data_IF_946981560771
#
_entry.id   IF_946981560771
#
_cell.length_a   1.000
_cell.length_b   1.000
_cell.length_c   1.000
_cell.angle_alpha   90.00
_cell.angle_beta   90.00
_cell.angle_gamma   90.00
#
_symmetry.space_group_name_H-M   'P 1'
#
loop_
_entity.id
_entity.type
_entity.pdbx_description
1 polymer ?
#
# COMPACT_ATOMS: atom_id res chain seq x y z
N UNK A 1 -9.88 -19.81 17.40
CA UNK A 1 -10.07 -18.96 16.56
C UNK A 1 -10.54 -19.21 15.14
N UNK A 2 -11.82 -18.57 14.96
CA UNK A 2 -12.85 -19.53 14.18
C UNK A 2 -13.59 -17.88 13.55
N UNK A 3 -13.81 -18.29 12.34
CA UNK A 3 -13.91 -17.01 11.41
C UNK A 3 -15.90 -16.99 11.88
N UNK A 4 -15.94 -17.79 11.94
CA UNK A 4 -17.88 -17.54 12.03
C UNK A 4 -18.02 -17.75 13.68
N UNK A 5 -17.19 -17.06 14.83
CA UNK A 5 -17.22 -16.66 16.23
C UNK A 5 -18.13 -14.97 16.14
N UNK A 6 -19.13 -14.72 16.72
CA UNK A 6 -19.61 -13.55 16.76
C UNK A 6 -18.50 -12.15 17.04
N UNK A 7 -17.63 -12.40 18.08
CA UNK A 7 -16.53 -11.05 18.04
C UNK A 7 -15.72 -11.23 16.61
N UNK A 8 -15.16 -12.25 15.76
CA UNK A 8 -15.16 -12.49 14.80
C UNK A 8 -15.36 -11.25 13.81
N UNK A 9 -16.57 -11.90 13.51
CA UNK A 9 -17.79 -11.28 12.72
C UNK A 9 -17.50 -9.93 12.90
N UNK A 10 -17.98 -9.23 13.96
CA UNK A 10 -17.83 -7.74 14.11
C UNK A 10 -16.71 -7.18 14.45
N UNK A 11 -15.42 -7.77 14.65
CA UNK A 11 -13.68 -7.15 13.95
C UNK A 11 -13.83 -7.52 12.16
N UNK A 12 -13.77 -8.35 11.90
CA UNK A 12 -14.30 -8.70 10.63
C UNK A 12 -14.83 -7.35 9.59
N UNK A 13 -16.46 -7.14 10.18
CA UNK A 13 -16.94 -5.70 9.91
C UNK A 13 -15.90 -4.32 9.68
N UNK A 14 -15.55 -4.26 11.15
CA UNK A 14 -14.74 -3.14 11.43
C UNK A 14 -13.55 -3.25 10.54
N UNK A 15 -12.85 -4.36 10.51
CA UNK A 15 -11.47 -4.58 9.57
C UNK A 15 -11.64 -4.04 7.90
N UNK A 16 -12.88 -4.73 7.08
CA UNK A 16 -13.82 -4.35 6.09
C UNK A 16 -13.86 -2.69 6.15
N UNK A 17 -14.30 -1.67 7.23
CA UNK A 17 -14.17 -0.62 6.85
C UNK A 17 -12.75 0.11 6.88
N UNK A 18 -11.84 -0.48 7.68
CA UNK A 18 -10.84 0.33 7.68
C UNK A 18 -10.10 -0.24 6.05
N UNK A 19 -9.85 -1.32 5.61
CA UNK A 19 -9.59 -1.91 4.23
C UNK A 19 -9.97 -0.41 3.73
N UNK A 20 -11.15 -0.10 3.56
CA UNK A 20 -11.61 0.87 2.46
C UNK A 20 -11.34 1.98 2.71
N UNK A 21 -11.12 2.90 4.14
CA UNK A 21 -9.94 3.88 3.86
C UNK A 21 -8.61 3.97 4.13
N UNK A 22 -7.92 2.33 3.92
CA UNK A 22 -6.55 2.35 3.37
C UNK A 22 -6.79 2.40 1.78
N UNK A 23 -7.85 1.83 0.79
CA UNK A 23 -7.81 2.01 -0.73
C UNK A 23 -8.09 3.25 -0.98
N UNK A 24 -9.01 4.11 -0.09
CA UNK A 24 -9.45 5.67 -0.42
C UNK A 24 -7.81 6.17 -0.11
N UNK A 25 -7.03 5.87 0.72
CA UNK A 25 -5.83 6.91 1.30
C UNK A 25 -4.71 6.17 0.21
N UNK A 26 -4.73 4.84 0.20
CA UNK A 26 -3.27 4.69 -0.32
C UNK A 26 -3.71 4.16 -1.78
N UNK A 27 -4.54 3.20 -1.92
CA UNK A 27 -5.03 2.14 -2.88
C UNK A 27 -5.18 2.64 -4.26
N UNK A 28 -5.93 3.74 -4.35
CA UNK A 28 -5.90 4.69 -5.72
C UNK A 28 -4.75 4.76 -6.28
N UNK A 29 -3.97 4.26 -6.02
CA UNK A 29 -2.45 4.80 -6.88
C UNK A 29 -2.13 3.11 -6.82
N UNK A 30 -1.43 3.08 -8.12
CA UNK A 30 -0.84 1.68 -8.93
C UNK A 30 0.23 1.84 -8.35
N UNK A 31 1.25 2.60 -8.00
CA UNK A 31 2.50 3.00 -7.66
C UNK A 31 2.94 4.54 -7.68
N UNK A 32 3.32 4.49 -6.07
CA UNK A 32 4.08 6.18 -6.22
C UNK A 32 5.94 5.86 -6.63
N UNK A 33 6.10 6.89 -6.97
CA UNK A 33 7.27 7.11 -8.28
C UNK A 33 8.52 7.97 -7.11
N UNK A 34 9.30 7.30 -6.93
CA UNK A 34 10.58 8.24 -6.17
C UNK A 34 11.78 7.98 -6.95
N UNK A 35 12.43 9.23 -7.16
CA UNK A 35 13.80 9.56 -8.00
C UNK A 35 14.67 9.18 -6.99
N UNK A 36 16.15 8.55 -6.66
CA UNK A 36 17.40 8.28 -5.88
C UNK A 36 17.50 9.63 -5.20
N UNK A 37 17.26 10.63 -5.95
CA UNK A 37 17.64 11.45 -5.16
C UNK A 37 16.50 12.42 -4.05
N UNK A 38 15.46 11.65 -4.21
CA UNK A 38 14.09 11.74 -3.77
C UNK A 38 13.95 11.39 -2.01
N UNK A 39 15.28 10.77 -2.07
CA UNK A 39 15.55 9.39 -0.86
C UNK A 39 14.50 10.29 0.33
N UNK A 40 14.33 11.34 0.85
CA UNK A 40 13.68 12.23 1.95
C UNK A 40 12.64 11.91 2.10
N UNK A 41 11.94 11.88 0.10
CA UNK A 41 10.19 11.71 0.15
C UNK A 41 9.97 10.06 0.52
N UNK A 42 10.90 9.10 -0.07
CA UNK A 42 10.72 7.69 0.09
C UNK A 42 10.67 7.76 1.54
N UNK A 43 11.39 8.01 2.24
CA UNK A 43 11.67 7.78 4.17
C UNK A 43 9.91 8.92 4.60
N UNK A 44 9.82 9.27 4.51
CA UNK A 44 8.80 10.24 4.57
C UNK A 44 7.19 9.25 4.56
N UNK A 45 6.79 8.64 2.67
CA UNK A 45 6.18 8.11 2.59
C UNK A 45 6.33 6.44 3.34
N UNK A 46 7.07 5.45 3.75
CA UNK A 46 7.75 4.47 4.56
C UNK A 46 7.47 4.81 5.96
N UNK A 47 8.06 5.74 6.54
CA UNK A 47 7.46 6.33 7.79
C UNK A 47 5.96 6.88 7.94
N UNK A 48 5.27 6.96 7.01
CA UNK A 48 3.42 7.42 7.32
C UNK A 48 2.99 5.83 7.10
N UNK A 49 3.16 5.33 6.46
CA UNK A 49 2.84 3.60 5.99
C UNK A 49 3.13 3.04 7.28
N UNK A 50 4.67 3.16 8.23
CA UNK A 50 4.87 2.18 9.31
C UNK A 50 4.87 2.66 10.42
N UNK A 51 4.02 3.93 10.77
CA UNK A 51 3.70 4.68 11.63
C UNK A 51 2.81 5.26 12.60
N UNK A 52 2.18 5.88 11.07
CA UNK A 52 1.57 6.89 10.40
C UNK A 52 2.23 8.48 10.60
N UNK A 53 1.27 9.66 10.93
CA UNK A 53 2.15 10.54 10.65
C UNK A 53 3.08 10.77 11.99
N UNK A 54 4.11 11.69 12.14
CA UNK A 54 4.76 12.10 12.92
C UNK A 54 3.82 12.50 14.20
N UNK A 55 5.11 12.51 15.04
CA UNK A 55 4.39 12.95 16.30
C UNK A 55 5.04 14.52 16.58
N UNK A 56 5.73 14.83 16.00
CA UNK A 56 6.06 16.37 16.52
C UNK A 56 6.49 16.91 14.80
N UNK A 57 5.83 17.76 15.06
CA UNK A 57 5.86 19.12 13.89
C UNK A 57 7.05 19.77 13.81
N UNK A 58 8.65 19.02 14.10
CA UNK A 58 9.76 20.00 13.59
C UNK A 58 10.36 20.35 12.67
N UNK A 59 10.41 21.77 12.54
CA UNK A 59 10.87 22.25 11.66
C UNK A 59 11.90 21.87 10.58
N UNK A 60 13.32 21.58 11.12
CA UNK A 60 14.85 21.32 10.79
C UNK A 60 15.15 20.32 10.26
N UNK A 61 14.04 18.69 11.18
CA UNK A 61 14.51 17.92 9.91
C UNK A 61 12.95 17.07 9.91
N UNK A 62 13.15 16.30 8.83
CA UNK A 62 11.94 15.99 8.01
C UNK A 62 11.43 14.40 8.80
N UNK A 63 11.78 14.10 10.04
CA UNK A 63 11.00 12.88 10.92
C UNK A 63 11.08 13.32 11.75
N UNK A 64 9.38 13.87 12.94
CA UNK A 64 9.19 14.42 13.70
C UNK A 64 8.95 12.75 14.34
N UNK A 65 9.32 11.62 13.60
CA UNK A 65 9.07 10.44 14.17
C UNK A 65 10.48 9.85 15.27
N UNK A 66 10.44 9.04 16.19
CA UNK A 66 11.36 8.49 17.26
C UNK A 66 12.95 8.37 16.54
N UNK A 67 13.90 8.27 17.62
CA UNK A 67 14.96 7.78 17.13
C UNK A 67 15.12 6.30 16.54
N UNK A 68 14.48 5.19 17.01
CA UNK A 68 13.84 3.73 17.11
C UNK A 68 13.03 3.67 15.52
N UNK A 69 12.62 4.34 15.32
CA UNK A 69 11.37 4.72 13.87
C UNK A 69 12.29 4.87 12.73
N UNK A 70 12.64 6.44 13.10
CA UNK A 70 13.77 6.34 12.05
C UNK A 70 14.89 5.51 11.48
N UNK A 71 14.90 4.92 12.43
CA UNK A 71 16.31 4.00 12.52
C UNK A 71 15.91 2.59 11.41
N UNK A 72 14.84 2.54 11.75
CA UNK A 72 13.67 1.24 10.81
C UNK A 72 13.39 2.03 9.59
N UNK A 73 12.97 2.80 9.28
CA UNK A 73 12.58 3.68 8.32
C UNK A 73 13.72 3.75 7.26
N UNK A 74 15.37 4.47 7.81
CA UNK A 74 16.10 4.18 6.87
C UNK A 74 16.33 2.91 6.71
N UNK A 75 17.01 2.07 7.27
CA UNK A 75 17.24 0.54 7.19
C UNK A 75 16.26 -0.08 6.17
N UNK A 76 14.99 0.23 6.07
CA UNK A 76 14.44 -0.38 5.13
C UNK A 76 14.09 -0.05 3.87
N UNK A 77 14.42 1.43 3.57
CA UNK A 77 14.41 2.43 2.74
C UNK A 77 15.59 1.75 1.59
N UNK A 78 16.94 1.76 2.82
CA UNK A 78 17.91 1.50 2.33
C UNK A 78 18.26 0.03 1.63
N UNK A 79 16.82 -1.39 2.41
CA UNK A 79 17.30 -2.73 1.40
C UNK A 79 16.14 -1.84 0.46
N UNK A 80 15.22 -1.35 0.03
CA UNK A 80 14.58 -1.34 -0.87
C UNK A 80 15.37 -1.07 -2.38
N UNK A 81 16.23 -0.10 -2.00
CA UNK A 81 17.06 0.84 -2.74
C UNK A 81 17.92 0.02 -3.62
N UNK A 82 18.85 -0.99 -2.24
CA UNK A 82 19.84 -1.89 -3.15
C UNK A 82 19.00 -2.77 -3.41
N UNK A 83 17.86 -3.49 -3.19
CA UNK A 83 17.13 -4.33 -3.67
C UNK A 83 16.68 -4.39 -5.39
N UNK A 84 16.37 -2.85 -5.62
CA UNK A 84 15.63 -2.54 -6.43
C UNK A 84 16.78 -1.92 -7.84
N UNK A 85 17.72 -1.50 -7.20
CA UNK A 85 19.06 -1.04 -8.00
C UNK A 85 18.88 -1.55 -9.50
N UNK A 86 18.91 -3.02 -9.52
CA UNK A 86 19.67 -3.93 -10.53
C UNK A 86 18.10 -3.90 -11.77
N UNK A 87 17.23 -2.97 -11.27
CA UNK A 87 15.77 -2.89 -11.87
C UNK A 87 15.60 -1.94 -12.17
N UNK A 88 15.92 -0.75 -11.35
CA UNK A 88 15.35 0.47 -11.52
C UNK A 88 15.56 1.07 -13.12
N UNK A 89 14.84 1.12 -13.72
CA UNK A 89 14.83 2.04 -15.00
C UNK A 89 14.90 3.35 -14.40
N UNK A 90 16.18 4.25 -14.92
CA UNK A 90 16.82 5.76 -14.60
C UNK A 90 16.56 5.99 -13.15
N UNK A 91 17.02 5.39 -12.51
CA UNK A 91 17.39 5.60 -11.09
C UNK A 91 16.14 5.30 -10.65
N UNK A 92 14.60 5.15 -10.39
CA UNK A 92 13.44 5.03 -10.19
C UNK A 92 13.50 3.91 -9.30
N UNK A 93 12.64 4.45 -8.06
CA UNK A 93 11.83 3.32 -7.05
C UNK A 93 10.26 3.75 -7.07
N UNK A 94 9.67 2.44 -7.44
CA UNK A 94 8.16 2.44 -7.44
C UNK A 94 7.82 1.31 -6.24
N UNK A 95 7.07 2.24 -5.35
CA UNK A 95 5.90 1.59 -4.07
C UNK A 95 5.03 1.74 -4.26
N UNK A 96 4.32 0.59 -3.30
CA UNK A 96 2.67 1.10 -2.80
C UNK A 96 2.60 0.44 -1.60
N UNK A 97 1.83 1.04 -0.92
CA UNK A 97 1.33 0.92 0.85
C UNK A 97 0.39 -0.59 0.43
N UNK A 98 0.36 -1.70 1.52
CA UNK A 98 -0.57 -2.45 1.50
C UNK A 98 -0.52 -2.78 2.95
N UNK A 99 -1.72 -3.23 3.68
CA UNK A 99 -2.18 -3.33 4.98
C UNK A 99 -2.93 -4.83 5.27
N UNK A 100 -2.22 -5.29 6.04
CA UNK A 100 -3.34 -6.33 6.64
C UNK A 100 -3.82 -6.41 7.82
N UNK A 101 -5.25 -6.24 7.73
CA UNK A 101 -6.05 -6.17 9.91
C UNK A 101 -5.78 -7.63 9.81
N UNK A 102 -5.09 -7.74 11.10
CA UNK A 102 -4.95 -9.35 12.13
C UNK A 102 -5.78 -9.08 13.15
N UNK A 103 -6.44 -10.26 13.41
CA UNK A 103 -7.03 -10.40 14.75
C UNK A 103 -6.04 -11.76 15.30
N UNK A 104 -5.73 -11.67 16.44
CA UNK A 104 -5.18 -12.82 17.45
C UNK A 104 -6.67 -12.82 18.67
N UNK A 105 -6.09 -13.97 19.27
CA UNK A 105 -6.94 -14.36 20.51
C UNK A 105 -6.78 -12.87 21.55
N UNK A 106 -5.62 -12.27 21.84
CA UNK A 106 -5.29 -10.95 22.71
C UNK A 106 -5.57 -9.95 21.77
N UNK A 107 -5.56 -9.75 20.58
CA UNK A 107 -5.01 -8.27 19.51
C UNK A 107 -5.48 -8.19 18.58
N UNK A 108 -5.88 -6.33 18.41
CA UNK A 108 -5.88 -6.79 17.13
C UNK A 108 -5.38 -5.09 16.80
N UNK A 109 -4.39 -5.68 15.51
CA UNK A 109 -3.64 -5.04 15.07
C UNK A 109 -3.63 -5.09 13.39
N UNK A 110 -2.81 -3.85 12.75
CA UNK A 110 -2.49 -3.65 11.51
C UNK A 110 -1.17 -4.04 11.07
N UNK A 111 -0.74 -4.61 9.91
CA UNK A 111 0.46 -5.11 9.38
C UNK A 111 0.27 -3.70 8.12
N UNK A 112 1.53 -3.10 8.12
CA UNK A 112 1.93 -2.30 6.80
C UNK A 112 3.46 -2.86 6.32
N UNK A 113 2.49 -3.38 4.98
CA UNK A 113 3.64 -4.13 3.69
C UNK A 113 3.87 -3.33 2.63
N UNK A 114 5.45 -3.08 2.34
CA UNK A 114 5.59 -2.09 1.15
C UNK A 114 5.77 -2.91 0.16
N UNK A 115 5.02 -2.61 -0.80
CA UNK A 115 5.22 -3.40 -2.23
C UNK A 115 6.03 -2.45 -2.99
N UNK A 116 6.67 -3.47 -3.90
CA UNK A 116 7.97 -2.83 -4.27
C UNK A 116 8.17 -3.30 -5.66
N UNK A 117 7.90 -2.58 -6.88
CA UNK A 117 7.95 -2.63 -8.18
C UNK A 117 9.19 -3.35 -8.45
N UNK A 118 9.27 -4.62 -9.38
CA UNK A 118 11.36 -5.14 -9.76
C UNK A 118 11.07 -4.58 -11.04
N UNK A 119 10.61 -4.74 -12.02
CA UNK A 119 10.89 -4.50 -13.87
C UNK A 119 9.91 -3.37 -13.92
N UNK A 120 9.71 -2.69 -15.16
CA UNK A 120 8.55 -1.78 -15.82
C UNK A 120 7.83 -2.19 -16.54
N UNK A 121 8.57 -3.62 -17.63
CA UNK A 121 7.93 -4.19 -18.82
C UNK A 121 7.33 -5.95 -18.61
N UNK A 122 7.37 -6.34 -17.22
CA UNK A 122 7.06 -7.62 -17.20
C UNK A 122 5.21 -7.50 -16.68
N UNK A 123 5.08 -9.13 -16.39
CA UNK A 123 3.66 -9.13 -16.03
C UNK A 123 3.45 -8.89 -14.71
N UNK A 124 2.36 -7.79 -14.58
CA UNK A 124 1.85 -6.91 -13.07
C UNK A 124 1.80 -7.91 -12.16
N UNK A 125 1.36 -9.21 -12.47
CA UNK A 125 0.91 -9.90 -10.97
C UNK A 125 2.55 -10.82 -10.10
N UNK A 126 3.26 -10.87 -10.97
CA UNK A 126 4.50 -11.37 -10.60
C UNK A 126 5.47 -10.78 -10.44
N UNK A 127 5.52 -9.24 -11.04
CA UNK A 127 6.42 -8.28 -10.75
C UNK A 127 6.80 -7.57 -9.65
N UNK A 128 6.85 -7.68 -8.36
CA UNK A 128 6.88 -7.29 -7.32
C UNK A 128 7.05 -8.18 -6.23
N UNK A 129 7.80 -7.71 -5.03
CA UNK A 129 8.31 -7.93 -3.88
C UNK A 129 7.33 -6.94 -2.76
N UNK A 130 7.61 -7.87 -1.35
CA UNK A 130 7.04 -6.98 -0.22
C UNK A 130 7.27 -7.12 1.10
N UNK A 131 8.03 -6.06 1.35
CA UNK A 131 8.81 -5.79 2.79
C UNK A 131 7.75 -5.61 3.69
N UNK A 132 8.03 -6.20 4.87
CA UNK A 132 7.58 -5.80 6.35
C UNK A 132 8.37 -4.79 6.92
N UNK A 133 7.94 -4.32 8.30
CA UNK A 133 8.41 -3.46 9.23
C UNK A 133 10.33 -4.17 9.17
N UNK A 134 10.37 -5.30 9.47
CA UNK A 134 11.35 -5.83 9.68
C UNK A 134 11.99 -5.77 8.56
N UNK A 135 12.21 -5.74 7.73
CA UNK A 135 13.11 -5.79 6.33
C UNK A 135 12.64 -7.03 5.77
N UNK A 136 11.62 -7.84 6.26
CA UNK A 136 12.06 -9.29 5.64
C UNK A 136 11.02 -8.94 4.28
N UNK A 137 12.09 -9.78 3.44
CA UNK A 137 11.61 -9.55 2.00
C UNK A 137 10.72 -10.41 1.46
N UNK A 138 9.30 -10.62 1.05
CA UNK A 138 8.25 -11.64 0.45
C UNK A 138 8.71 -11.13 -1.19
N UNK A 139 8.72 -12.93 -1.94
CA UNK A 139 9.00 -12.81 -2.98
C UNK A 139 7.46 -12.66 -3.96
N UNK A 140 6.51 -13.23 -3.27
CA UNK A 140 5.33 -12.42 -3.80
C UNK A 140 4.63 -12.65 -2.77
N UNK A 141 2.64 -12.11 -2.93
CA UNK A 141 1.92 -12.59 -1.94
C UNK A 141 1.64 -13.69 -1.16
N UNK A 142 1.67 -15.02 -2.24
CA UNK A 142 1.47 -16.35 -1.72
C UNK A 142 3.18 -16.52 -0.46
N UNK A 143 3.68 -16.31 -1.28
CA UNK A 143 5.16 -15.93 -0.16
C UNK A 143 5.13 -15.53 1.42
N UNK A 144 4.15 -14.71 1.39
CA UNK A 144 4.03 -13.50 2.39
C UNK A 144 3.10 -14.50 3.11
N UNK A 145 1.72 -15.15 2.45
CA UNK A 145 1.13 -15.73 3.66
C UNK A 145 1.23 -17.23 4.02
N UNK A 146 2.36 -17.67 3.63
CA UNK A 146 3.13 -18.87 3.98
C UNK A 146 4.20 -19.15 4.75
N UNK A 147 4.49 -17.66 4.48
CA UNK A 147 5.82 -17.62 5.54
C UNK A 147 6.20 -16.05 6.44
N UNK A 148 5.35 -15.24 6.36
CA UNK A 148 5.28 -14.12 7.79
C UNK A 148 5.37 -14.64 9.04
N UNK A 149 6.05 -13.40 9.36
CA UNK A 149 6.29 -13.61 11.14
C UNK A 149 5.05 -13.24 11.91
N UNK A 150 3.81 -13.21 11.50
CA UNK A 150 3.08 -13.14 12.54
C UNK A 150 2.66 -13.94 13.66
N UNK A 151 1.85 -13.50 14.66
CA UNK A 151 1.81 -14.66 15.84
C UNK A 151 0.47 -15.29 15.49
N UNK A 152 -0.23 -16.46 15.39
CA UNK A 152 -1.05 -17.00 14.80
C UNK A 152 -2.39 -16.27 15.36
N UNK A 153 -2.98 -15.94 14.00
CA UNK A 153 -4.26 -14.55 14.08
C UNK A 153 -4.94 -15.23 12.69
N UNK A 154 -6.00 -14.83 12.71
CA UNK A 154 -6.90 -14.79 11.46
C UNK A 154 -6.56 -13.38 10.64
N UNK A 155 -6.48 -13.40 9.57
CA UNK A 155 -6.14 -11.72 8.96
C UNK A 155 -7.24 -11.53 7.42
N UNK A 156 -7.20 -10.14 7.42
CA UNK A 156 -8.19 -9.63 6.23
C UNK A 156 -6.93 -8.94 5.30
N UNK A 157 -7.09 -9.11 4.33
CA UNK A 157 -6.88 -8.06 3.18
C UNK A 157 -6.86 -8.29 1.76
N UNK A 158 -6.26 -7.47 1.51
CA UNK A 158 -6.89 -6.86 -0.23
C UNK A 158 -6.24 -8.04 -0.94
N UNK A 159 -7.01 -8.55 -1.62
CA UNK A 159 -6.79 -10.14 -2.04
C UNK A 159 -5.59 -9.34 -3.70
N UNK A 160 -5.07 -10.97 -3.38
CA UNK A 160 -3.44 -10.61 -4.19
C UNK A 160 -2.46 -9.53 -3.10
N UNK A 161 -2.68 -9.19 -2.31
CA UNK A 161 -1.97 -8.08 -2.07
C UNK A 161 -2.16 -6.92 -2.75
N UNK A 162 -3.30 -6.41 -3.31
CA UNK A 162 -3.33 -5.25 -4.23
C UNK A 162 -5.19 -4.95 -4.02
N UNK A 163 -5.23 -3.87 -3.62
CA UNK A 163 -6.19 -2.62 -3.23
C UNK A 163 -6.96 -2.49 -5.01
N UNK A 164 -8.36 -3.71 -5.16
CA UNK A 164 -9.10 -2.90 -6.24
C UNK A 164 -10.30 -3.34 -5.87
N UNK A 165 -11.04 -2.54 -6.37
CA UNK A 165 -12.19 -2.46 -6.14
C UNK A 165 -13.22 -2.72 -7.16
N UNK A 166 -14.49 -3.49 -6.90
CA UNK A 166 -15.15 -4.12 -6.85
C UNK A 166 -16.50 -3.62 -6.27
N UNK A 167 -17.61 -2.97 -7.38
CA UNK A 167 -19.20 -2.40 -7.30
C UNK A 167 -18.83 -1.13 -5.67
N UNK A 168 -17.84 -0.55 -5.94
CA UNK A 168 -17.08 0.51 -5.30
C UNK A 168 -16.60 0.09 -3.72
N UNK A 169 -16.62 -1.56 -4.00
CA UNK A 169 -15.94 -1.77 -2.18
C UNK A 169 -14.68 -3.15 -2.51
N UNK A 170 -13.55 -2.34 -1.64
CA UNK A 170 -12.30 -3.06 -1.70
C UNK A 170 -12.87 -4.92 -1.97
N UNK A 171 -12.22 -5.52 -3.31
CA UNK A 171 -11.49 -6.87 -2.85
C UNK A 171 -10.89 -7.39 -2.08
N UNK A 172 -11.52 -8.46 -0.68
CA UNK A 172 -11.02 -8.73 0.33
C UNK A 172 -10.78 -10.24 0.16
N UNK A 173 -9.97 -10.69 1.03
CA UNK A 173 -9.43 -12.22 1.24
C UNK A 173 -9.20 -12.23 3.04
N UNK A 174 -9.83 -13.22 2.79
CA UNK A 174 -9.60 -14.25 4.40
C UNK A 174 -8.11 -15.13 4.58
N UNK A 175 -7.90 -15.28 5.49
CA UNK A 175 -6.47 -15.99 5.45
C UNK A 175 -5.72 -16.20 7.13
N UNK A 176 -5.49 -17.04 7.56
CA UNK A 176 -4.55 -16.63 8.73
C UNK A 176 -2.92 -17.01 8.64
N UNK A 177 -2.61 -16.41 9.76
CA UNK A 177 -1.32 -16.78 9.68
C UNK A 177 -0.79 -17.91 11.09
N UNK A 178 0.24 -18.92 10.79
CA UNK A 178 -0.10 -20.68 11.36
C UNK A 178 1.21 -20.64 12.68
N UNK A 179 1.30 -19.27 12.66
CA UNK A 179 2.63 -19.27 13.47
C UNK A 179 2.99 -19.08 14.70
N UNK A 180 3.34 -20.14 15.56
CA UNK A 180 3.43 -19.92 17.27
C UNK A 180 4.56 -19.01 17.51
N UNK A 181 5.34 -18.65 17.26
CA UNK A 181 5.89 -17.59 17.72
C UNK A 181 6.16 -16.45 16.70
N UNK A 182 6.16 -15.23 16.99
CA UNK A 182 5.95 -14.02 16.66
C UNK A 182 7.53 -12.78 16.87
N UNK A 183 7.68 -12.21 15.39
CA UNK A 183 8.62 -11.33 15.58
C UNK A 183 7.48 -10.34 15.69
N UNK A 184 8.03 -9.01 16.42
CA UNK A 184 7.32 -7.75 16.72
C UNK A 184 7.44 -7.38 15.50
N UNK A 185 6.59 -7.04 15.35
CA UNK A 185 6.22 -6.01 13.38
C UNK A 185 5.87 -4.29 13.67
N UNK A 186 6.29 -3.57 12.75
CA UNK A 186 5.55 -2.30 13.27
C UNK A 186 3.72 -2.25 13.09
N UNK A 187 3.16 -2.21 13.80
CA UNK A 187 1.30 -2.64 14.03
C UNK A 187 1.01 -0.99 14.28
N UNK A 188 0.13 -0.66 13.42
CA UNK A 188 -0.84 0.11 13.49
C UNK A 188 -1.80 0.12 13.86
N UNK A 189 -2.58 0.92 14.76
CA UNK A 189 -3.89 0.57 15.26
C UNK A 189 -4.82 1.49 13.94
N UNK A 190 -5.73 0.72 13.69
CA UNK A 190 -6.87 1.61 12.77
C UNK A 190 -6.89 2.83 12.96
N UNK A 191 -6.64 3.85 11.85
CA UNK A 191 -7.44 5.28 11.46
C UNK A 191 -8.86 4.62 11.83
N UNK A 192 -9.42 5.18 13.23
CA UNK A 192 -11.04 4.90 13.65
C UNK A 192 -10.79 3.77 14.70
N UNK A 193 -10.19 3.21 15.48
CA UNK A 193 -10.29 2.69 16.76
C UNK A 193 -10.23 3.98 17.68
N UNK A 194 -10.78 5.16 17.70
CA UNK A 194 -11.14 5.93 18.79
C UNK A 194 -11.60 5.62 19.38
N UNK A 195 -12.00 4.62 20.64
CA UNK A 195 -12.38 4.28 21.85
C UNK A 195 -11.21 5.21 22.58
N UNK A 196 -11.89 6.22 23.39
CA UNK A 196 -11.07 7.07 24.43
C UNK A 196 -9.81 6.34 25.18
N UNK A 197 -8.56 7.16 24.09
CA UNK A 197 -7.36 7.93 24.53
C UNK A 197 -5.98 7.75 23.43
N UNK A 198 -6.43 9.25 22.68
CA UNK A 198 -5.32 9.44 22.27
C UNK A 198 -5.14 8.84 21.07
N UNK A 199 -5.79 9.56 20.07
CA UNK A 199 -5.34 10.52 18.56
C UNK A 199 -6.52 10.71 17.61
N UNK A 200 -6.89 11.87 18.64
CA UNK A 200 -8.36 12.92 17.70
C UNK A 200 -7.78 12.75 16.13
N UNK A 201 -8.21 12.39 15.33
CA UNK A 201 -8.59 12.85 14.19
C UNK A 201 -10.10 13.30 14.05
N UNK A 202 -10.99 14.15 14.61
CA UNK A 202 -11.99 14.96 14.37
C UNK A 202 -11.76 15.11 12.75
N UNK A 203 -13.11 14.90 12.20
CA UNK A 203 -13.76 14.80 10.83
C UNK A 203 -12.84 16.39 9.92
N UNK A 204 -12.30 16.35 10.05
CA UNK A 204 -11.67 17.59 8.41
C UNK A 204 -11.77 17.08 7.50
N UNK A 205 -12.87 17.09 6.80
CA UNK A 205 -13.14 16.59 5.09
C UNK A 205 -12.01 17.46 4.51
N UNK A 206 -10.78 16.95 3.64
CA UNK A 206 -10.13 17.50 3.04
C UNK A 206 -10.93 17.57 1.66
N UNK A 207 -11.13 18.25 0.83
CA UNK A 207 -11.68 18.16 -0.49
C UNK A 207 -10.53 18.42 -0.99
N UNK A 208 -10.41 17.04 -1.86
CA UNK A 208 -9.47 16.74 -3.01
C UNK A 208 -10.04 17.75 -3.67
N UNK A 209 -9.63 18.94 -4.09
CA UNK A 209 -9.17 20.33 -5.18
C UNK A 209 -8.69 19.48 -6.45
N UNK A 210 -9.08 19.63 -7.55
CA UNK A 210 -8.73 19.15 -8.70
C UNK A 210 -8.57 20.80 -9.15
N UNK A 211 -6.94 20.72 -9.82
CA UNK A 211 -7.11 21.79 -10.73
C UNK A 211 -7.66 22.67 -11.18
N UNK A 212 -6.77 24.13 -12.23
CA UNK A 212 -5.99 24.14 -12.60
C UNK A 212 -5.17 26.05 -12.28
N UNK A 213 -4.11 26.04 -12.16
CA UNK A 213 -3.29 27.34 -12.42
C UNK A 213 -3.86 29.11 -11.70
N UNK A 214 -2.91 29.66 -11.69
CA UNK A 214 -2.58 30.91 -11.09
C UNK A 214 -2.79 31.29 -9.50
N UNK A 215 -0.87 31.59 -8.89
CA UNK A 215 -1.23 32.83 -8.00
C UNK A 215 -1.58 33.04 -6.93
N UNK A 216 -1.21 32.99 -6.01
CA UNK A 216 -1.13 34.48 -4.74
C UNK A 216 -0.80 33.59 -3.26
N UNK A 217 0.10 33.69 -2.94
CA UNK A 217 0.56 33.56 -1.01
C UNK A 217 -0.97 32.61 -0.36
N UNK A 218 0.01 31.40 0.40
CA UNK A 218 0.04 31.05 1.55
C UNK A 218 0.75 29.96 1.77
N UNK A 219 2.02 29.73 1.95
CA UNK A 219 2.08 28.40 2.61
C UNK A 219 2.13 27.86 3.35
N UNK A 220 1.25 27.05 3.34
CA UNK A 220 1.36 25.75 4.78
C UNK A 220 1.68 24.19 4.41
N UNK A 221 3.16 24.35 3.85
CA UNK A 221 3.69 22.80 3.60
C UNK A 221 3.28 22.31 4.32
N UNK A 222 3.48 20.83 4.28
CA UNK A 222 4.16 19.77 3.34
C UNK A 222 3.41 18.56 3.28
N UNK A 223 3.24 17.70 2.39
CA UNK A 223 3.76 17.38 1.07
C UNK A 223 3.26 16.42 0.23
N UNK A 224 2.45 16.21 -0.34
CA UNK A 224 1.71 15.41 -1.33
C UNK A 224 2.57 15.81 -3.04
N UNK A 225 3.33 15.37 -3.39
CA UNK A 225 4.23 15.63 -4.75
C UNK A 225 5.11 14.02 -5.10
N UNK A 226 3.86 12.97 -5.29
CA UNK A 226 4.31 11.90 -5.83
C UNK A 226 3.69 11.69 -7.17
N UNK A 227 4.56 12.02 -8.64
CA UNK A 227 4.27 11.53 -9.81
C UNK A 227 3.75 10.55 -9.78
N UNK A 228 1.83 10.17 -10.13
CA UNK A 228 1.67 9.25 -10.75
C UNK A 228 1.63 9.09 -12.23
N UNK A 229 1.80 7.75 -12.55
CA UNK A 229 1.83 7.30 -13.96
C UNK A 229 0.75 6.29 -14.55
N UNK A 230 -0.34 6.80 -14.53
CA UNK A 230 -1.49 6.02 -14.81
C UNK A 230 -1.57 5.84 -16.21
N UNK A 231 -1.23 4.28 -16.56
CA UNK A 231 -1.35 3.64 -18.07
C UNK A 231 -2.75 3.68 -18.30
N UNK A 232 -3.31 4.57 -19.41
CA UNK A 232 -4.85 4.38 -19.62
C UNK A 232 -4.85 3.00 -20.42
N UNK A 233 -5.86 2.05 -20.10
CA UNK A 233 -5.84 0.96 -20.94
C UNK A 233 -6.10 1.50 -22.48
N UNK A 234 -5.84 1.20 -23.08
CA UNK A 234 -6.30 1.45 -24.65
C UNK A 234 -7.51 0.52 -24.88
N UNK A 235 -8.81 0.21 -25.20
CA UNK A 235 -9.81 -0.11 -25.61
C UNK A 235 -9.10 -1.06 -26.68
N UNK A 236 -8.15 -2.52 -27.06
CA UNK A 236 -8.48 -3.00 -28.77
C UNK A 236 -9.80 -2.43 -28.77
N UNK A 237 -10.38 -2.18 -30.24
CA UNK A 237 -11.01 -2.16 -30.71
C UNK A 237 -11.50 -3.88 -31.46
N UNK A 238 -12.17 -4.76 -31.39
CA UNK A 238 -12.14 -5.88 -31.61
C UNK A 238 -12.79 -5.59 -33.18
N UNK A 239 -11.89 -5.95 -33.95
CA UNK A 239 -12.24 -6.06 -35.27
C UNK A 239 -13.16 -7.45 -35.58
N UNK A 240 -14.27 -7.23 -36.01
CA UNK A 240 -15.33 -8.12 -36.49
C UNK A 240 -14.96 -8.34 -37.63
N UNK A 241 -15.05 -9.90 -37.98
CA UNK A 241 -15.13 -10.94 -39.46
C UNK A 241 -14.24 -10.18 -40.68
N UNK A 242 -13.87 -10.51 -41.32
CA UNK A 242 -13.67 -11.27 -42.46
C UNK A 242 -15.26 -11.54 -43.33
N UNK A 243 -15.55 -11.23 -44.42
CA UNK A 243 -15.82 -11.51 -45.43
C UNK A 243 -15.21 -11.74 -46.87
N UNK A 244 -14.51 -13.08 -46.88
CA UNK A 244 -13.61 -13.20 -48.59
C UNK A 244 -14.86 -13.95 -49.37
N UNK A 245 -15.77 -13.41 -49.80
CA UNK A 245 -16.07 -14.11 -51.33
C UNK A 245 -15.54 -13.76 -52.57
N UNK A 246 -15.30 -15.13 -53.32
CA UNK A 246 -14.67 -14.73 -54.68
C UNK A 246 -15.50 -14.52 -55.77
N UNK A 247 -15.14 -13.69 -56.71
CA UNK A 247 -15.11 -14.00 -57.91
C UNK A 247 -14.78 -12.97 -58.80
N UNK A 248 -14.65 -13.17 -59.93
CA UNK A 248 -14.76 -12.84 -61.37
C UNK A 248 -15.17 -11.32 -61.79
N UNK A 249 -14.27 -10.85 -62.71
CA UNK A 249 -14.01 -10.78 -64.28
C UNK A 249 -13.07 -10.01 -64.57
N UNK A 250 -12.25 -10.51 -65.90
CA UNK A 250 -12.15 -9.71 -67.02
C UNK A 250 -11.75 -7.83 -67.17
N UNK A 251 -10.79 -7.06 -67.07
CA UNK A 251 -9.94 -6.08 -68.33
C UNK A 251 -8.94 -5.70 -67.54
#
# INVERSE_FOLDING_TARGET
>A
MNWEDEETLAWELAAREAQQRFCETWGNRKWDVFLQSERTLLEARVGLALFGPPEQQNTNKFSGYKKKQVKTITKLCDMIVRKTRKYANFGQVKISCVFVSAKSVKDRFTVPLIRVLKYDYADEVCNHRFFDSNCYMFRSWQHFLKQNKLPQCLILYPTNGIYTLKDGKVNLSRGESKRWFSTTVATLRPWGSLGLSGFGLESSRIPLVVNPVVAGTAMKSALFIARTVSTKKSMVVEGETADLEADSEEL
#
